data_IF_395949154582
#
_entry.id   IF_395949154582
#
_cell.length_a   1.000
_cell.length_b   1.000
_cell.length_c   1.000
_cell.angle_alpha   90.00
_cell.angle_beta   90.00
_cell.angle_gamma   90.00
#
_symmetry.space_group_name_H-M   'P 1'
#
loop_
_entity.id
_entity.type
_entity.pdbx_description
1 polymer ?
2 polymer ?
3 polymer ?
4 water ?
#
loop_
_entity_poly.entity_id
_entity_poly.type
_entity_poly.pdbx_seq_one_letter_code
_entity_poly.pdbx_strand_id
2 'polydeoxyribonucleotide' '(DG)(DT)(DT)(DA)(DG)(DG)(DG)(DT)(DT)(DA)(DG)(DG)(DG)(DT)(DT)(DA)(DG)(DG)(DG)(DT)(DT)(DA)(DG)' ?
3 'polydeoxyribonucleotide' '(DC)(DT)(DA)(DA)(DC)(DC)(DC)(DT)(DA)(DA)(DC)(DC)(DC)(DT)(DA)(DA)(DC)(DC)(DC)(DT)(DA)(DA)(DC)' ?
#
# COMPACT_ATOMS: atom_id res chain seq x y z
N UNK A 6 -0.80 0.29 22.60
CA UNK A 6 -1.25 0.96 23.81
C UNK A 6 -2.47 1.84 23.51
N UNK A 7 -2.72 2.07 22.22
CA UNK A 7 -3.79 2.94 21.77
C UNK A 7 -4.05 2.66 20.30
N UNK A 8 -5.23 3.03 19.78
CA UNK A 8 -5.48 2.87 18.35
C UNK A 8 -4.49 3.68 17.53
N UNK A 9 -4.13 3.13 16.36
CA UNK A 9 -3.23 3.83 15.45
C UNK A 9 -3.81 5.20 15.09
N UNK A 10 -2.97 6.23 15.18
CA UNK A 10 -3.47 7.59 15.01
C UNK A 10 -3.51 7.99 13.54
N UNK A 11 -4.41 8.91 13.23
CA UNK A 11 -4.40 9.63 11.96
C UNK A 11 -4.19 11.11 12.28
N UNK A 12 -3.44 11.79 11.41
CA UNK A 12 -3.06 13.18 11.65
C UNK A 12 -3.70 14.07 10.60
N UNK A 13 -4.71 14.83 11.03
CA UNK A 13 -5.41 15.77 10.15
C UNK A 13 -4.44 16.77 9.56
N UNK A 14 -4.64 17.11 8.30
CA UNK A 14 -3.83 18.13 7.65
C UNK A 14 -4.22 19.52 8.15
N UNK A 15 -3.24 20.27 8.62
CA UNK A 15 -3.45 21.66 9.00
C UNK A 15 -3.52 22.54 7.76
N UNK A 16 -4.02 23.77 7.95
CA UNK A 16 -4.10 24.70 6.84
C UNK A 16 -2.71 25.07 6.32
N UNK A 17 -1.75 25.22 7.23
CA UNK A 17 -0.38 25.52 6.81
C UNK A 17 0.21 24.40 5.97
N UNK A 18 -0.02 23.15 6.37
CA UNK A 18 0.42 22.01 5.57
C UNK A 18 -0.23 22.04 4.19
N UNK A 19 -1.54 22.26 4.14
CA UNK A 19 -2.25 22.27 2.86
C UNK A 19 -1.73 23.37 1.94
N UNK A 20 -1.49 24.57 2.49
CA UNK A 20 -1.00 25.66 1.66
C UNK A 20 0.39 25.37 1.13
N UNK A 21 1.21 24.66 1.90
CA UNK A 21 2.57 24.36 1.46
C UNK A 21 2.55 23.35 0.31
N UNK A 22 1.66 22.36 0.37
CA UNK A 22 1.58 21.37 -0.69
C UNK A 22 1.08 22.00 -1.98
N UNK A 23 0.14 22.95 -1.89
CA UNK A 23 -0.36 23.61 -3.08
C UNK A 23 0.75 24.39 -3.77
N UNK A 24 1.59 25.09 -2.99
CA UNK A 24 2.68 25.84 -3.58
C UNK A 24 3.72 24.92 -4.19
N UNK A 25 4.07 23.84 -3.48
CA UNK A 25 5.00 22.87 -4.04
C UNK A 25 4.47 22.21 -5.30
N UNK A 26 3.19 21.87 -5.30
CA UNK A 26 2.58 21.27 -6.49
C UNK A 26 2.62 22.25 -7.67
N UNK A 27 2.35 23.53 -7.42
CA UNK A 27 2.35 24.49 -8.51
C UNK A 27 3.75 24.77 -9.05
N UNK A 28 4.80 24.47 -8.27
CA UNK A 28 6.16 24.77 -8.67
C UNK A 28 6.86 23.61 -9.35
N UNK A 29 6.74 22.38 -8.82
CA UNK A 29 7.46 21.23 -9.35
C UNK A 29 6.52 20.09 -9.72
N UNK A 30 5.21 20.30 -9.62
CA UNK A 30 4.25 19.26 -9.94
C UNK A 30 4.31 18.11 -8.97
N UNK A 31 3.92 16.91 -9.42
CA UNK A 31 3.87 15.75 -8.53
C UNK A 31 5.25 15.15 -8.23
N UNK A 32 6.25 15.99 -8.04
CA UNK A 32 7.59 15.54 -7.65
C UNK A 32 7.68 15.60 -6.13
N UNK A 33 7.29 14.50 -5.49
CA UNK A 33 7.07 14.52 -4.04
C UNK A 33 8.38 14.71 -3.28
N UNK A 34 9.47 14.12 -3.78
CA UNK A 34 10.76 14.31 -3.11
C UNK A 34 11.23 15.75 -3.20
N UNK A 35 11.01 16.39 -4.36
CA UNK A 35 11.42 17.79 -4.51
C UNK A 35 10.59 18.71 -3.62
N UNK A 36 9.30 18.42 -3.45
CA UNK A 36 8.46 19.24 -2.58
C UNK A 36 8.99 19.23 -1.16
N UNK A 37 9.46 18.08 -0.70
CA UNK A 37 10.03 18.00 0.64
C UNK A 37 11.40 18.65 0.72
N UNK A 38 12.14 18.69 -0.39
CA UNK A 38 13.35 19.50 -0.45
C UNK A 38 13.02 20.97 -0.21
N UNK A 39 11.87 21.42 -0.72
CA UNK A 39 11.50 22.83 -0.59
C UNK A 39 10.80 23.11 0.73
N UNK A 40 10.00 22.17 1.24
CA UNK A 40 9.15 22.44 2.40
C UNK A 40 9.20 21.39 3.49
N UNK A 41 10.01 20.35 3.36
CA UNK A 41 10.08 19.31 4.35
C UNK A 41 11.05 19.63 5.46
N UNK A 42 11.58 18.59 6.12
CA UNK A 42 12.57 18.81 7.17
C UNK A 42 13.81 19.49 6.60
N UNK A 43 14.25 20.55 7.26
CA UNK A 43 15.34 21.35 6.71
C UNK A 43 15.03 21.90 5.33
N UNK A 44 13.77 22.20 5.07
CA UNK A 44 13.38 22.60 3.72
C UNK A 44 14.04 23.92 3.32
N UNK A 45 14.34 24.04 2.03
CA UNK A 45 15.00 25.24 1.52
C UNK A 45 14.13 26.48 1.72
N UNK A 46 12.83 26.34 1.56
CA UNK A 46 11.92 27.49 1.62
C UNK A 46 11.31 27.58 3.01
N UNK A 47 10.49 26.59 3.39
CA UNK A 47 9.93 26.52 4.73
C UNK A 47 10.09 25.09 5.23
N UNK A 48 9.55 24.83 6.42
CA UNK A 48 9.48 23.48 6.98
C UNK A 48 8.05 23.08 7.30
N UNK A 49 7.07 23.69 6.60
CA UNK A 49 5.67 23.47 6.91
C UNK A 49 5.19 22.06 6.59
N UNK A 50 5.94 21.30 5.79
CA UNK A 50 5.61 19.92 5.50
C UNK A 50 6.56 18.94 6.16
N UNK A 51 7.25 19.38 7.23
CA UNK A 51 8.29 18.55 7.83
C UNK A 51 7.74 17.28 8.48
N UNK A 52 6.43 17.22 8.74
CA UNK A 52 5.83 16.06 9.39
C UNK A 52 5.10 15.14 8.41
N UNK A 53 5.33 15.28 7.11
CA UNK A 53 4.65 14.48 6.10
C UNK A 53 5.67 13.78 5.21
N UNK A 54 5.44 12.51 4.94
CA UNK A 54 6.29 11.76 4.02
C UNK A 54 5.90 12.04 2.58
N UNK A 55 6.69 11.52 1.65
CA UNK A 55 6.37 11.64 0.23
C UNK A 55 5.03 10.99 -0.09
N UNK A 56 4.78 9.81 0.50
CA UNK A 56 3.53 9.12 0.24
C UNK A 56 2.35 9.87 0.86
N UNK A 57 2.56 10.50 2.02
CA UNK A 57 1.50 11.31 2.61
C UNK A 57 1.14 12.48 1.71
N UNK A 58 2.15 13.12 1.10
CA UNK A 58 1.89 14.21 0.17
C UNK A 58 1.06 13.72 -1.01
N UNK A 59 1.44 12.58 -1.60
CA UNK A 59 0.73 12.07 -2.76
C UNK A 59 -0.68 11.64 -2.41
N UNK A 60 -0.87 11.03 -1.24
CA UNK A 60 -2.22 10.63 -0.83
C UNK A 60 -3.12 11.84 -0.59
N UNK A 61 -2.54 12.96 -0.13
CA UNK A 61 -3.33 14.16 0.07
C UNK A 61 -3.68 14.81 -1.27
N UNK A 62 -2.70 14.93 -2.16
CA UNK A 62 -2.97 15.48 -3.48
C UNK A 62 -4.03 14.66 -4.21
N UNK A 63 -3.96 13.33 -4.08
CA UNK A 63 -4.95 12.48 -4.70
C UNK A 63 -6.34 12.76 -4.13
N UNK A 64 -6.43 12.89 -2.80
CA UNK A 64 -7.72 13.20 -2.18
C UNK A 64 -8.30 14.50 -2.73
N UNK A 65 -7.45 15.52 -2.91
CA UNK A 65 -7.91 16.78 -3.50
C UNK A 65 -8.42 16.56 -4.92
N UNK A 66 -7.64 15.86 -5.74
CA UNK A 66 -8.06 15.59 -7.11
C UNK A 66 -9.39 14.85 -7.14
N UNK A 67 -9.57 13.88 -6.24
CA UNK A 67 -10.83 13.15 -6.18
C UNK A 67 -11.98 14.07 -5.81
N UNK A 68 -11.73 15.05 -4.94
CA UNK A 68 -12.80 15.98 -4.55
C UNK A 68 -13.31 16.76 -5.76
N UNK A 69 -12.39 17.33 -6.55
CA UNK A 69 -12.80 18.04 -7.75
C UNK A 69 -13.52 17.11 -8.73
N UNK A 70 -12.99 15.90 -8.91
CA UNK A 70 -13.62 14.96 -9.84
C UNK A 70 -14.99 14.53 -9.35
N UNK A 71 -15.12 14.23 -8.06
CA UNK A 71 -16.41 13.78 -7.53
C UNK A 71 -17.47 14.85 -7.66
N UNK A 72 -17.10 16.12 -7.59
CA UNK A 72 -18.06 17.22 -7.67
C UNK A 72 -18.27 17.72 -9.08
N UNK A 73 -17.51 17.20 -10.05
CA UNK A 73 -17.62 17.66 -11.43
C UNK A 73 -16.99 19.01 -11.68
N UNK A 74 -16.19 19.51 -10.75
CA UNK A 74 -15.57 20.83 -10.89
C UNK A 74 -14.29 20.74 -11.73
N UNK A 75 -13.90 21.85 -12.35
CA UNK A 75 -12.65 21.85 -13.13
C UNK A 75 -11.45 21.56 -12.24
N UNK A 76 -10.57 20.71 -12.73
CA UNK A 76 -9.34 20.39 -12.00
C UNK A 76 -8.43 21.60 -12.00
N UNK A 77 -7.87 21.99 -10.85
CA UNK A 77 -6.77 22.96 -10.86
C UNK A 77 -5.63 22.43 -11.70
N UNK A 78 -4.87 23.34 -12.31
CA UNK A 78 -3.78 22.93 -13.17
C UNK A 78 -2.76 22.09 -12.41
N UNK A 79 -2.53 22.39 -11.14
CA UNK A 79 -1.50 21.69 -10.38
C UNK A 79 -1.91 20.30 -9.92
N UNK A 80 -3.11 19.83 -10.27
CA UNK A 80 -3.55 18.48 -9.95
C UNK A 80 -3.74 17.60 -11.19
N UNK A 81 -3.50 18.14 -12.39
CA UNK A 81 -3.75 17.38 -13.62
C UNK A 81 -2.89 16.13 -13.66
N UNK A 82 -1.64 16.23 -13.25
CA UNK A 82 -0.70 15.11 -13.30
C UNK A 82 -0.67 14.30 -12.00
N UNK A 83 -1.60 14.56 -11.08
CA UNK A 83 -1.67 13.80 -9.85
C UNK A 83 -2.46 12.52 -10.08
N UNK A 84 -2.02 11.42 -9.47
CA UNK A 84 -2.72 10.16 -9.62
C UNK A 84 -4.08 10.21 -8.93
N UNK A 85 -5.04 9.50 -9.50
CA UNK A 85 -6.39 9.48 -8.97
C UNK A 85 -7.46 9.33 -10.03
N UNK A 86 -8.29 8.30 -9.90
CA UNK A 86 -9.35 8.03 -10.85
C UNK A 86 -10.66 7.83 -10.12
N UNK A 87 -11.75 8.28 -10.74
CA UNK A 87 -13.07 8.17 -10.12
C UNK A 87 -13.45 6.71 -9.89
N UNK A 88 -12.92 5.80 -10.70
CA UNK A 88 -13.21 4.38 -10.53
C UNK A 88 -11.93 3.55 -10.56
N UNK D 11 -30.57 -3.70 7.70
CA UNK D 11 -29.76 -3.84 8.90
C UNK D 11 -29.86 -5.25 9.49
N UNK D 12 -28.72 -5.93 9.55
CA UNK D 12 -28.64 -7.31 10.00
C UNK D 12 -28.00 -7.35 11.38
N UNK D 13 -28.73 -7.86 12.37
CA UNK D 13 -28.17 -8.05 13.69
C UNK D 13 -27.09 -9.13 13.66
N UNK D 14 -26.15 -9.03 14.59
CA UNK D 14 -24.99 -9.91 14.60
C UNK D 14 -25.30 -11.23 15.28
N UNK D 15 -24.97 -12.33 14.63
CA UNK D 15 -25.14 -13.65 15.22
C UNK D 15 -24.05 -13.92 16.25
N UNK D 16 -24.32 -14.89 17.12
CA UNK D 16 -23.34 -15.26 18.14
C UNK D 16 -22.07 -15.81 17.50
N UNK D 17 -22.21 -16.54 16.39
CA UNK D 17 -21.03 -17.06 15.70
C UNK D 17 -20.21 -15.94 15.09
N UNK D 18 -20.88 -14.96 14.48
CA UNK D 18 -20.19 -13.79 13.95
C UNK D 18 -19.41 -13.08 15.05
N UNK D 19 -20.03 -12.89 16.21
CA UNK D 19 -19.37 -12.19 17.31
C UNK D 19 -18.16 -12.96 17.81
N UNK D 20 -18.27 -14.29 17.89
CA UNK D 20 -17.14 -15.09 18.35
C UNK D 20 -16.00 -15.06 17.35
N UNK D 21 -16.33 -15.07 16.06
CA UNK D 21 -15.29 -15.01 15.03
C UNK D 21 -14.53 -13.70 15.09
N UNK D 22 -15.24 -12.58 15.28
CA UNK D 22 -14.58 -11.28 15.38
C UNK D 22 -13.69 -11.21 16.61
N UNK D 23 -14.15 -11.78 17.73
CA UNK D 23 -13.33 -11.79 18.93
C UNK D 23 -12.07 -12.63 18.70
N UNK D 24 -12.20 -13.75 17.98
CA UNK D 24 -11.03 -14.56 17.67
C UNK D 24 -10.05 -13.83 16.78
N UNK D 25 -10.56 -13.15 15.74
CA UNK D 25 -9.68 -12.40 14.86
C UNK D 25 -8.98 -11.25 15.57
N UNK D 26 -9.69 -10.55 16.46
CA UNK D 26 -9.09 -9.45 17.19
C UNK D 26 -7.98 -9.93 18.12
N UNK D 27 -8.16 -11.09 18.73
CA UNK D 27 -7.11 -11.66 19.57
C UNK D 27 -5.88 -12.02 18.74
N UNK D 28 -6.09 -12.51 17.52
CA UNK D 28 -4.97 -12.99 16.71
C UNK D 28 -4.22 -11.84 16.04
N UNK D 29 -4.92 -11.00 15.29
CA UNK D 29 -4.28 -9.99 14.46
C UNK D 29 -4.64 -8.57 14.87
N UNK D 30 -5.40 -8.38 15.94
CA UNK D 30 -5.80 -7.06 16.36
C UNK D 30 -6.76 -6.42 15.39
N UNK D 31 -6.76 -5.09 15.32
CA UNK D 31 -7.70 -4.39 14.44
C UNK D 31 -7.28 -4.42 12.97
N UNK D 32 -6.81 -5.57 12.49
CA UNK D 32 -6.44 -5.74 11.09
C UNK D 32 -7.65 -6.32 10.36
N UNK D 33 -8.54 -5.41 9.96
CA UNK D 33 -9.87 -5.82 9.49
C UNK D 33 -9.78 -6.67 8.23
N UNK D 34 -8.92 -6.29 7.29
CA UNK D 34 -8.77 -7.08 6.08
C UNK D 34 -8.20 -8.46 6.39
N UNK D 35 -7.25 -8.53 7.32
CA UNK D 35 -6.68 -9.82 7.71
C UNK D 35 -7.73 -10.70 8.39
N UNK D 36 -8.62 -10.10 9.18
CA UNK D 36 -9.66 -10.88 9.84
C UNK D 36 -10.58 -11.54 8.81
N UNK D 37 -10.93 -10.81 7.75
CA UNK D 37 -11.72 -11.40 6.69
C UNK D 37 -10.93 -12.38 5.84
N UNK D 38 -9.59 -12.31 5.87
CA UNK D 38 -8.79 -13.36 5.25
C UNK D 38 -8.99 -14.68 5.98
N UNK D 39 -9.20 -14.64 7.29
CA UNK D 39 -9.31 -15.84 8.11
C UNK D 39 -10.75 -16.31 8.28
N UNK D 40 -11.70 -15.39 8.39
CA UNK D 40 -13.08 -15.75 8.67
C UNK D 40 -14.08 -15.20 7.67
N UNK D 41 -13.63 -14.49 6.63
CA UNK D 41 -14.53 -13.90 5.66
C UNK D 41 -14.90 -14.84 4.54
N UNK D 42 -15.33 -14.29 3.41
CA UNK D 42 -15.64 -15.13 2.24
C UNK D 42 -14.40 -15.88 1.79
N UNK D 43 -14.55 -17.20 1.66
CA UNK D 43 -13.39 -18.04 1.36
C UNK D 43 -12.30 -17.94 2.40
N UNK D 44 -12.69 -17.72 3.67
CA UNK D 44 -11.69 -17.55 4.70
C UNK D 44 -10.88 -18.81 4.92
N UNK D 45 -9.62 -18.61 5.32
CA UNK D 45 -8.70 -19.73 5.50
C UNK D 45 -9.05 -20.56 6.73
N UNK D 46 -9.73 -19.99 7.71
CA UNK D 46 -10.11 -20.69 8.94
C UNK D 46 -11.59 -21.05 8.92
N UNK D 47 -12.48 -20.06 8.81
CA UNK D 47 -13.91 -20.29 8.68
C UNK D 47 -14.46 -19.33 7.63
N UNK D 48 -15.79 -19.33 7.49
CA UNK D 48 -16.51 -18.31 6.72
C UNK D 48 -17.56 -17.61 7.56
N UNK D 49 -17.40 -17.62 8.89
CA UNK D 49 -18.43 -17.12 9.79
C UNK D 49 -18.72 -15.64 9.62
N UNK D 50 -17.77 -14.87 9.08
CA UNK D 50 -17.94 -13.44 8.90
C UNK D 50 -18.03 -13.06 7.42
N UNK D 51 -18.51 -13.99 6.58
CA UNK D 51 -18.48 -13.77 5.14
C UNK D 51 -19.44 -12.67 4.69
N UNK D 52 -20.43 -12.32 5.51
CA UNK D 52 -21.42 -11.31 5.14
C UNK D 52 -21.16 -9.96 5.82
N UNK D 53 -19.94 -9.72 6.28
CA UNK D 53 -19.60 -8.46 6.93
C UNK D 53 -18.40 -7.84 6.23
N UNK D 54 -18.49 -6.56 5.90
CA UNK D 54 -17.39 -5.83 5.28
C UNK D 54 -16.34 -5.48 6.33
N UNK D 55 -15.24 -4.89 5.86
CA UNK D 55 -14.18 -4.45 6.78
C UNK D 55 -14.67 -3.35 7.70
N UNK D 56 -15.47 -2.42 7.18
CA UNK D 56 -15.98 -1.33 8.01
C UNK D 56 -17.02 -1.85 8.98
N UNK D 57 -17.78 -2.89 8.60
CA UNK D 57 -18.72 -3.49 9.53
C UNK D 57 -18.00 -4.12 10.71
N UNK D 58 -16.87 -4.79 10.45
CA UNK D 58 -16.08 -5.36 11.54
C UNK D 58 -15.59 -4.27 12.48
N UNK D 59 -14.97 -3.23 11.93
CA UNK D 59 -14.48 -2.13 12.75
C UNK D 59 -15.60 -1.50 13.57
N UNK D 60 -16.78 -1.32 12.95
CA UNK D 60 -17.89 -0.67 13.66
C UNK D 60 -18.43 -1.55 14.77
N UNK D 61 -18.40 -2.88 14.57
CA UNK D 61 -18.85 -3.78 15.63
C UNK D 61 -17.89 -3.78 16.79
N UNK D 62 -16.58 -3.83 16.51
CA UNK D 62 -15.59 -3.78 17.57
C UNK D 62 -15.67 -2.47 18.34
N UNK D 63 -15.89 -1.36 17.63
CA UNK D 63 -16.05 -0.07 18.31
C UNK D 63 -17.30 -0.07 19.19
N UNK D 64 -18.41 -0.62 18.67
CA UNK D 64 -19.61 -0.79 19.49
C UNK D 64 -19.27 -1.46 20.82
N UNK D 65 -18.51 -2.56 20.76
CA UNK D 65 -18.10 -3.25 21.97
C UNK D 65 -17.27 -2.35 22.87
N UNK D 66 -16.27 -1.67 22.29
CA UNK D 66 -15.39 -0.81 23.09
C UNK D 66 -16.18 0.27 23.82
N UNK D 67 -17.13 0.91 23.14
CA UNK D 67 -17.93 1.95 23.77
C UNK D 67 -18.76 1.41 24.92
N UNK D 68 -19.22 0.15 24.83
CA UNK D 68 -19.96 -0.46 25.92
C UNK D 68 -19.10 -0.55 27.18
N UNK D 69 -17.85 -0.98 27.04
CA UNK D 69 -16.96 -1.06 28.20
C UNK D 69 -16.64 0.33 28.75
N UNK D 70 -16.39 1.29 27.85
CA UNK D 70 -16.06 2.64 28.30
C UNK D 70 -17.23 3.29 29.03
N UNK D 71 -18.46 3.05 28.57
CA UNK D 71 -19.62 3.66 29.19
C UNK D 71 -19.88 3.10 30.59
N UNK D 72 -19.47 1.86 30.85
CA UNK D 72 -19.80 1.17 32.09
C UNK D 72 -18.62 1.03 33.04
N UNK D 73 -17.44 1.53 32.67
CA UNK D 73 -16.28 1.39 33.52
C UNK D 73 -15.68 0.01 33.59
N UNK D 74 -16.21 -0.96 32.85
CA UNK D 74 -15.65 -2.30 32.87
C UNK D 74 -14.26 -2.29 32.23
N UNK D 75 -13.31 -3.01 32.81
CA UNK D 75 -11.97 -3.09 32.20
C UNK D 75 -12.02 -3.51 30.75
N UNK D 76 -11.32 -2.76 29.91
CA UNK D 76 -11.33 -3.01 28.48
C UNK D 76 -10.54 -4.28 28.17
N UNK D 77 -11.12 -5.23 27.44
CA UNK D 77 -10.33 -6.41 27.03
C UNK D 77 -9.12 -5.99 26.21
N UNK D 78 -8.05 -6.80 26.33
CA UNK D 78 -6.82 -6.45 25.65
C UNK D 78 -7.02 -6.35 24.13
N UNK D 79 -7.87 -7.20 23.57
CA UNK D 79 -8.11 -7.22 22.14
C UNK D 79 -8.97 -6.06 21.65
N UNK D 80 -9.27 -5.09 22.50
CA UNK D 80 -9.99 -3.88 22.09
C UNK D 80 -9.18 -2.61 22.31
N UNK D 81 -7.98 -2.72 22.90
CA UNK D 81 -7.20 -1.53 23.22
C UNK D 81 -6.93 -0.69 21.97
N UNK D 82 -6.59 -1.35 20.87
CA UNK D 82 -6.27 -0.65 19.63
C UNK D 82 -7.46 -0.48 18.72
N UNK D 83 -8.66 -0.78 19.19
CA UNK D 83 -9.88 -0.54 18.42
C UNK D 83 -10.30 0.91 18.60
N UNK D 84 -10.69 1.55 17.49
CA UNK D 84 -11.11 2.95 17.56
C UNK D 84 -12.41 3.09 18.36
N UNK D 85 -12.56 4.23 19.02
CA UNK D 85 -13.75 4.49 19.78
C UNK D 85 -13.51 5.42 20.96
N UNK D 86 -14.21 6.55 20.99
CA UNK D 86 -14.11 7.51 22.08
C UNK D 86 -15.51 7.92 22.51
N UNK D 87 -15.66 8.18 23.81
CA UNK D 87 -16.92 8.69 24.34
C UNK D 87 -16.99 10.20 24.16
N UNK D 88 -18.20 10.70 23.92
CA UNK D 88 -18.44 12.12 23.68
C UNK D 88 -17.89 12.99 24.81
N UNK E 9 7.78 8.70 -18.27
CA UNK E 9 7.77 7.32 -18.74
C UNK E 9 6.53 6.58 -18.25
N UNK E 10 5.81 5.95 -19.18
CA UNK E 10 4.60 5.22 -18.85
C UNK E 10 4.95 3.85 -18.27
N UNK E 11 4.35 3.53 -17.13
CA UNK E 11 4.60 2.25 -16.48
C UNK E 11 3.77 1.15 -17.11
N UNK E 12 4.40 0.01 -17.36
CA UNK E 12 3.74 -1.12 -18.00
C UNK E 12 3.98 -2.37 -17.17
N UNK E 13 2.90 -3.00 -16.71
CA UNK E 13 3.03 -4.20 -15.90
C UNK E 13 3.64 -5.34 -16.72
N UNK E 14 4.31 -6.25 -16.03
CA UNK E 14 4.99 -7.36 -16.67
C UNK E 14 3.98 -8.43 -17.07
N UNK E 15 4.04 -8.85 -18.33
CA UNK E 15 3.24 -9.97 -18.79
C UNK E 15 3.85 -11.28 -18.30
N UNK E 16 3.09 -12.38 -18.46
CA UNK E 16 3.64 -13.68 -18.11
C UNK E 16 4.77 -14.07 -19.04
N UNK E 17 4.66 -13.70 -20.33
CA UNK E 17 5.71 -14.01 -21.29
C UNK E 17 7.03 -13.36 -20.86
N UNK E 18 6.98 -12.11 -20.42
CA UNK E 18 8.19 -11.41 -20.01
C UNK E 18 8.80 -12.03 -18.77
N UNK E 19 7.96 -12.38 -17.78
CA UNK E 19 8.46 -12.97 -16.55
C UNK E 19 9.10 -14.33 -16.80
N UNK E 20 8.48 -15.15 -17.65
CA UNK E 20 9.05 -16.45 -17.99
C UNK E 20 10.39 -16.29 -18.68
N UNK E 21 10.51 -15.30 -19.57
CA UNK E 21 11.78 -15.05 -20.24
C UNK E 21 12.85 -14.65 -19.23
N UNK E 22 12.52 -13.73 -18.32
CA UNK E 22 13.48 -13.29 -17.32
C UNK E 22 13.89 -14.44 -16.41
N UNK E 23 12.94 -15.30 -16.05
CA UNK E 23 13.26 -16.47 -15.22
C UNK E 23 14.26 -17.37 -15.95
N UNK E 24 14.00 -17.65 -17.23
CA UNK E 24 14.90 -18.51 -17.99
C UNK E 24 16.28 -17.89 -18.14
N UNK E 25 16.34 -16.56 -18.31
CA UNK E 25 17.62 -15.90 -18.40
C UNK E 25 18.42 -16.00 -17.12
N UNK E 26 17.76 -15.80 -15.98
CA UNK E 26 18.45 -15.93 -14.69
C UNK E 26 18.98 -17.34 -14.50
N UNK E 27 18.16 -18.36 -14.82
CA UNK E 27 18.59 -19.73 -14.70
C UNK E 27 19.84 -20.02 -15.52
N UNK E 28 19.95 -19.39 -16.69
CA UNK E 28 21.03 -19.74 -17.62
C UNK E 28 22.29 -18.93 -17.40
N UNK E 29 22.19 -17.61 -17.18
CA UNK E 29 23.37 -16.77 -17.10
C UNK E 29 23.40 -15.95 -15.81
N UNK E 30 22.45 -16.20 -14.92
CA UNK E 30 22.39 -15.48 -13.68
C UNK E 30 22.04 -14.02 -13.90
N UNK E 31 22.47 -13.15 -12.99
CA UNK E 31 22.12 -11.72 -13.10
C UNK E 31 22.98 -10.96 -14.07
N UNK E 32 23.21 -11.51 -15.25
CA UNK E 32 23.94 -10.82 -16.32
C UNK E 32 22.90 -10.20 -17.26
N UNK E 33 22.44 -9.00 -16.88
CA UNK E 33 21.27 -8.42 -17.52
C UNK E 33 21.49 -8.17 -19.00
N UNK E 34 22.67 -7.69 -19.39
CA UNK E 34 22.95 -7.48 -20.80
C UNK E 34 22.91 -8.81 -21.56
N UNK E 35 23.43 -9.88 -20.94
CA UNK E 35 23.41 -11.18 -21.61
C UNK E 35 21.99 -11.71 -21.72
N UNK E 36 21.15 -11.44 -20.72
CA UNK E 36 19.75 -11.86 -20.80
C UNK E 36 19.06 -11.18 -21.97
N UNK E 37 19.38 -9.91 -22.22
CA UNK E 37 18.84 -9.21 -23.37
C UNK E 37 19.47 -9.69 -24.68
N UNK E 38 20.68 -10.27 -24.63
CA UNK E 38 21.22 -10.90 -25.83
C UNK E 38 20.40 -12.12 -26.22
N UNK E 39 19.79 -12.79 -25.24
CA UNK E 39 18.98 -13.97 -25.54
C UNK E 39 17.53 -13.62 -25.85
N UNK E 40 16.96 -12.63 -25.14
CA UNK E 40 15.52 -12.37 -25.21
C UNK E 40 15.16 -10.93 -25.52
N UNK E 41 16.13 -10.04 -25.70
CA UNK E 41 15.86 -8.66 -26.02
C UNK E 41 15.65 -8.44 -27.50
N UNK E 42 15.87 -7.20 -27.96
CA UNK E 42 15.75 -6.92 -29.39
C UNK E 42 16.74 -7.77 -30.18
N UNK E 43 16.24 -8.41 -31.24
CA UNK E 43 17.06 -9.33 -31.99
C UNK E 43 17.65 -10.44 -31.15
N UNK E 44 16.96 -10.84 -30.07
CA UNK E 44 17.51 -11.85 -29.18
C UNK E 44 17.79 -13.15 -29.90
N UNK E 45 18.75 -13.90 -29.37
CA UNK E 45 19.15 -15.14 -30.01
C UNK E 45 18.08 -16.22 -29.91
N UNK E 46 17.24 -16.16 -28.89
CA UNK E 46 16.19 -17.15 -28.66
C UNK E 46 14.81 -16.59 -28.99
N UNK E 47 14.37 -15.55 -28.28
CA UNK E 47 13.15 -14.83 -28.61
C UNK E 47 13.40 -13.33 -28.48
N UNK E 48 12.34 -12.55 -28.74
CA UNK E 48 12.32 -11.12 -28.45
C UNK E 48 11.34 -10.81 -27.33
N UNK E 49 11.14 -11.75 -26.41
CA UNK E 49 10.09 -11.63 -25.41
C UNK E 49 10.37 -10.53 -24.38
N UNK E 50 11.61 -10.07 -24.26
CA UNK E 50 11.98 -9.01 -23.34
C UNK E 50 12.44 -7.76 -24.07
N UNK E 51 12.02 -7.59 -25.33
CA UNK E 51 12.55 -6.51 -26.16
C UNK E 51 12.16 -5.13 -25.64
N UNK E 52 11.12 -5.04 -24.82
CA UNK E 52 10.64 -3.77 -24.30
C UNK E 52 11.07 -3.52 -22.86
N UNK E 53 12.09 -4.23 -22.37
CA UNK E 53 12.61 -4.03 -21.02
C UNK E 53 14.11 -3.77 -21.09
N UNK E 54 14.54 -2.68 -20.45
CA UNK E 54 15.95 -2.36 -20.39
C UNK E 54 16.65 -3.30 -19.41
N UNK E 55 17.99 -3.19 -19.37
CA UNK E 55 18.76 -3.96 -18.39
C UNK E 55 18.38 -3.60 -16.97
N UNK E 56 18.18 -2.31 -16.70
CA UNK E 56 17.80 -1.87 -15.36
C UNK E 56 16.40 -2.37 -15.00
N UNK E 57 15.51 -2.42 -15.98
CA UNK E 57 14.17 -2.95 -15.73
C UNK E 57 14.21 -4.43 -15.38
N UNK E 58 15.11 -5.19 -16.02
CA UNK E 58 15.31 -6.59 -15.64
C UNK E 58 15.80 -6.71 -14.20
N UNK E 59 16.85 -5.96 -13.87
CA UNK E 59 17.38 -5.96 -12.51
C UNK E 59 16.29 -5.61 -11.50
N UNK E 60 15.51 -4.57 -11.79
CA UNK E 60 14.48 -4.13 -10.84
C UNK E 60 13.36 -5.15 -10.70
N UNK E 61 13.01 -5.85 -11.77
CA UNK E 61 11.98 -6.88 -11.68
C UNK E 61 12.47 -8.06 -10.86
N UNK E 62 13.69 -8.53 -11.13
CA UNK E 62 14.25 -9.65 -10.39
C UNK E 62 14.40 -9.31 -8.91
N UNK E 63 14.82 -8.08 -8.60
CA UNK E 63 14.93 -7.67 -7.20
C UNK E 63 13.56 -7.67 -6.52
N UNK E 64 12.51 -7.24 -7.24
CA UNK E 64 11.17 -7.30 -6.68
C UNK E 64 10.76 -8.73 -6.35
N UNK E 65 11.19 -9.69 -7.18
CA UNK E 65 10.93 -11.09 -6.87
C UNK E 65 11.68 -11.53 -5.62
N UNK E 66 12.98 -11.19 -5.55
CA UNK E 66 13.77 -11.58 -4.38
C UNK E 66 13.21 -10.99 -3.10
N UNK E 67 12.73 -9.75 -3.16
CA UNK E 67 12.20 -9.10 -1.97
C UNK E 67 10.97 -9.82 -1.45
N UNK E 68 10.08 -10.24 -2.36
CA UNK E 68 8.89 -10.99 -1.96
C UNK E 68 9.26 -12.21 -1.13
N UNK E 69 10.26 -12.96 -1.58
CA UNK E 69 10.72 -14.13 -0.83
C UNK E 69 11.27 -13.72 0.53
N UNK E 70 12.09 -12.66 0.56
CA UNK E 70 12.65 -12.20 1.82
C UNK E 70 11.56 -11.76 2.79
N UNK E 71 10.43 -11.27 2.27
CA UNK E 71 9.31 -10.89 3.14
C UNK E 71 8.50 -12.10 3.56
N UNK E 72 8.17 -12.98 2.59
CA UNK E 72 7.37 -14.15 2.90
C UNK E 72 8.12 -15.16 3.75
N UNK E 73 9.45 -15.04 3.83
CA UNK E 73 10.25 -16.02 4.52
C UNK E 73 10.37 -17.36 3.82
N UNK E 74 9.68 -17.56 2.71
CA UNK E 74 9.77 -18.82 1.97
C UNK E 74 11.12 -18.88 1.24
N UNK E 75 11.61 -20.10 0.98
CA UNK E 75 12.96 -20.22 0.39
C UNK E 75 13.04 -19.59 -0.99
N UNK E 76 14.16 -18.88 -1.25
CA UNK E 76 14.22 -18.25 -2.56
C UNK E 76 14.84 -19.20 -3.57
N UNK E 77 14.40 -19.11 -4.83
CA UNK E 77 15.02 -19.93 -5.88
C UNK E 77 16.49 -19.61 -6.04
N UNK E 78 17.25 -20.60 -6.50
CA UNK E 78 18.69 -20.44 -6.65
C UNK E 78 19.03 -19.34 -7.65
N UNK E 79 18.20 -19.17 -8.68
CA UNK E 79 18.47 -18.14 -9.67
C UNK E 79 18.27 -16.72 -9.14
N UNK E 80 17.94 -16.56 -7.86
CA UNK E 80 17.82 -15.25 -7.25
C UNK E 80 18.88 -14.97 -6.19
N UNK E 81 19.68 -15.97 -5.81
CA UNK E 81 20.62 -15.80 -4.71
C UNK E 81 21.65 -14.73 -5.03
N UNK E 82 21.95 -14.52 -6.31
CA UNK E 82 22.89 -13.49 -6.73
C UNK E 82 22.21 -12.19 -7.15
N UNK E 83 20.88 -12.15 -7.13
CA UNK E 83 20.15 -10.93 -7.49
C UNK E 83 20.24 -9.95 -6.33
N UNK E 84 20.48 -8.67 -6.66
CA UNK E 84 20.57 -7.65 -5.63
C UNK E 84 19.20 -7.46 -4.96
N UNK E 85 19.25 -7.04 -3.70
CA UNK E 85 18.02 -6.85 -2.94
C UNK E 85 18.14 -7.30 -1.49
N UNK E 86 17.75 -6.44 -0.57
CA UNK E 86 17.80 -6.75 0.86
C UNK E 86 16.71 -5.97 1.58
N UNK E 87 15.99 -6.66 2.46
CA UNK E 87 14.98 -5.98 3.27
C UNK E 87 15.64 -5.00 4.23
N UNK E 88 15.02 -3.85 4.40
CA UNK E 88 15.54 -2.80 5.27
C UNK E 88 14.47 -2.32 6.24
#
# INVERSE_FOLDING_TARGET
MSIGLRKPKAKRTWSKEEEEALVEGLKEVGPSWSKILDLYGPGGKITENLKNRTQVQLKDKARNWKLQYLKSGKPLPDYLIKVTGNLEKIYKAKKKFSQSPN
MSIGLRKPKAKRTWSKEEEEALVEGLKEVGPSWSKILDLYGPGGKITENLKNRTQVQLKDKARNWKLQYLKSGKPLPDYLIKVTGNLEKIYKAKKKFSQSPN
MSIGLRKPKAKRTWSKEEEEALVEGLKEVGPSWSKILDLYGPGGKITENLKNRTQVQLKDKARNWKLQYLKSGKPLPDYLIKVTGNLEKIYKAKKKFSQSPN
#
